data_IF_118196774813
#
_entry.id   IF_118196774813
#
_cell.length_a   1.000
_cell.length_b   1.000
_cell.length_c   1.000
_cell.angle_alpha   90.00
_cell.angle_beta   90.00
_cell.angle_gamma   90.00
#
_symmetry.space_group_name_H-M   'P 1'
#
loop_
_entity.id
_entity.type
_entity.pdbx_description
1 polymer ?
#
# COMPACT_ATOMS: atom_id res chain seq x y z
N UNK A 1 12.16 -15.86 106.16
CA UNK A 1 11.64 -16.38 104.86
C UNK A 1 11.52 -15.50 103.96
N UNK A 2 12.42 -14.67 102.62
CA UNK A 2 12.36 -13.76 101.90
C UNK A 2 12.43 -14.34 100.46
N UNK A 3 11.09 -14.73 99.70
CA UNK A 3 11.95 -15.04 98.58
C UNK A 3 12.13 -13.73 97.48
N UNK A 4 13.45 -14.06 96.61
CA UNK A 4 13.70 -12.71 95.64
C UNK A 4 13.84 -13.78 94.42
N UNK A 5 12.65 -12.98 93.92
CA UNK A 5 12.54 -13.00 92.30
C UNK A 5 13.29 -12.04 91.27
N UNK A 6 14.17 -13.26 90.86
CA UNK A 6 14.97 -12.53 89.78
C UNK A 6 14.19 -12.30 88.54
N UNK A 7 13.82 -11.15 87.73
CA UNK A 7 14.17 -10.83 86.61
C UNK A 7 15.03 -10.56 85.50
N UNK A 8 14.59 -11.74 84.52
CA UNK A 8 15.75 -11.68 83.36
C UNK A 8 15.15 -10.58 82.56
N UNK A 9 15.84 -9.57 82.39
CA UNK A 9 15.55 -8.68 81.20
C UNK A 9 15.93 -9.04 79.65
N UNK A 10 15.26 -9.36 78.75
CA UNK A 10 15.86 -9.81 77.19
C UNK A 10 15.93 -8.59 76.53
N UNK A 11 16.90 -8.19 75.90
CA UNK A 11 16.74 -7.34 74.82
C UNK A 11 16.67 -7.49 73.97
N UNK A 12 15.74 -7.62 73.18
CA UNK A 12 15.46 -7.92 71.53
C UNK A 12 16.61 -6.27 70.40
N UNK A 13 17.34 -6.66 70.51
CA UNK A 13 18.06 -5.79 69.20
C UNK A 13 17.79 -6.14 68.02
N UNK A 14 16.51 -4.88 67.62
CA UNK A 14 16.16 -4.72 66.43
C UNK A 14 17.19 -4.14 65.81
N UNK A 15 17.45 -5.34 64.61
CA UNK A 15 18.63 -4.54 63.43
C UNK A 15 17.52 -4.00 62.32
N UNK A 16 17.57 -2.87 61.66
CA UNK A 16 16.88 -2.44 60.91
C UNK A 16 17.65 -3.06 59.34
N UNK A 17 16.95 -4.24 58.82
CA UNK A 17 17.07 -4.95 57.29
C UNK A 17 16.73 -3.81 56.43
N UNK A 18 17.80 -2.91 56.01
CA UNK A 18 17.93 -2.31 55.01
C UNK A 18 17.61 -3.15 53.55
N UNK A 19 16.30 -3.14 52.99
CA UNK A 19 16.01 -3.69 51.99
C UNK A 19 16.44 -2.68 51.02
N UNK A 20 17.42 -2.07 49.90
CA UNK A 20 17.95 -2.14 48.83
C UNK A 20 17.11 -2.50 48.09
N UNK A 21 16.04 -1.97 47.54
CA UNK A 21 15.44 -1.94 46.49
C UNK A 21 16.68 -1.87 45.01
N UNK A 22 17.19 -2.47 44.84
CA UNK A 22 17.82 -2.87 43.31
C UNK A 22 16.78 -2.61 42.18
N UNK A 23 16.97 -1.52 41.28
CA UNK A 23 15.94 -0.96 40.38
C UNK A 23 17.43 -1.77 39.39
N UNK A 24 16.59 -2.82 39.38
CA UNK A 24 17.70 -3.04 38.02
C UNK A 24 17.07 -2.42 36.71
N UNK A 25 17.72 -1.38 36.48
CA UNK A 25 17.75 -0.89 34.99
C UNK A 25 18.01 -1.92 34.07
N UNK A 26 16.19 -2.39 33.26
CA UNK A 26 16.62 -3.35 31.96
C UNK A 26 17.18 -2.24 31.05
N UNK A 27 18.70 -3.35 30.88
CA UNK A 27 19.42 -3.53 29.70
C UNK A 27 18.54 -2.45 28.57
N UNK A 28 18.63 -1.51 28.30
CA UNK A 28 17.77 -1.08 27.00
C UNK A 28 18.70 -1.88 25.98
N UNK A 29 17.61 -2.24 24.78
CA UNK A 29 18.11 -3.37 23.99
C UNK A 29 18.35 -1.92 22.70
N UNK A 30 19.31 -2.74 21.73
CA UNK A 30 20.30 -1.76 21.07
C UNK A 30 19.25 -1.07 20.44
N UNK A 31 18.40 -1.66 19.60
CA UNK A 31 17.03 -1.22 18.73
C UNK A 31 16.55 0.48 19.30
N UNK A 32 16.48 0.22 20.48
CA UNK A 32 15.70 0.93 21.57
C UNK A 32 16.21 2.72 21.69
N UNK A 33 17.36 2.06 21.46
CA UNK A 33 18.36 3.37 22.03
C UNK A 33 18.64 3.91 20.46
N UNK A 34 18.74 3.46 19.53
CA UNK A 34 18.58 3.81 18.17
C UNK A 34 17.47 4.19 17.22
N UNK A 35 16.10 3.91 18.42
CA UNK A 35 14.84 4.24 17.94
C UNK A 35 14.67 5.57 18.88
N UNK A 36 14.96 5.91 19.90
CA UNK A 36 14.83 6.86 20.81
C UNK A 36 15.66 7.79 20.24
N UNK A 37 17.15 8.45 19.43
CA UNK A 37 18.03 8.78 18.85
C UNK A 37 17.31 9.52 17.39
N UNK A 38 16.76 8.32 16.97
CA UNK A 38 16.03 9.06 15.60
C UNK A 38 14.66 9.61 15.65
N UNK A 39 13.84 9.16 17.11
CA UNK A 39 12.82 10.00 16.95
C UNK A 39 13.69 11.50 17.46
N UNK A 40 14.33 11.80 18.39
CA UNK A 40 14.29 13.10 19.00
C UNK A 40 15.28 13.61 17.67
N UNK A 41 15.87 12.92 16.95
CA UNK A 41 16.59 13.83 15.45
C UNK A 41 15.23 14.41 14.46
N UNK A 42 14.45 13.25 14.27
CA UNK A 42 13.32 13.53 13.39
C UNK A 42 12.59 14.57 14.29
N UNK A 43 11.98 14.75 15.78
CA UNK A 43 11.41 16.41 16.30
C UNK A 43 12.53 17.24 15.54
N UNK A 44 13.69 17.36 15.68
CA UNK A 44 14.43 18.47 15.37
C UNK A 44 14.46 18.87 13.83
N UNK A 45 14.13 17.92 12.83
CA UNK A 45 14.00 17.82 11.90
C UNK A 45 12.49 18.78 11.32
N UNK A 46 11.53 18.24 12.46
CA UNK A 46 10.17 19.19 12.58
C UNK A 46 8.93 18.23 11.25
N UNK A 47 9.63 17.47 10.55
CA UNK A 47 8.94 17.28 9.34
C UNK A 47 9.11 16.33 8.62
N UNK A 48 8.43 15.90 7.73
CA UNK A 48 8.44 14.57 6.89
C UNK A 48 7.11 15.08 5.80
N UNK A 49 7.89 14.94 4.64
CA UNK A 49 6.66 15.06 3.29
C UNK A 49 6.41 13.38 2.63
N UNK A 50 5.84 13.10 2.19
CA UNK A 50 5.39 12.17 1.74
C UNK A 50 4.91 12.25 0.66
N UNK A 51 4.81 11.68 -0.67
CA UNK A 51 4.04 11.82 -2.20
C UNK A 51 3.07 10.58 -1.69
N UNK A 52 1.82 10.19 -2.17
CA UNK A 52 0.82 9.86 -1.74
C UNK A 52 0.20 9.18 -2.87
N UNK A 53 -0.87 8.13 -3.21
CA UNK A 53 -1.81 8.31 -3.88
C UNK A 53 -3.13 9.02 -3.84
N UNK A 54 -4.02 9.61 -4.73
CA UNK A 54 -4.93 10.38 -4.73
C UNK A 54 -5.85 10.02 -4.06
N UNK A 55 -5.89 9.96 -2.85
CA UNK A 55 -7.27 9.68 -2.25
C UNK A 55 -7.14 10.59 -0.77
N UNK A 56 -8.27 11.52 -0.56
CA UNK A 56 -8.67 12.07 0.40
C UNK A 56 -8.91 11.50 1.60
N UNK A 57 -9.52 10.10 1.75
CA UNK A 57 -9.75 8.98 2.55
C UNK A 57 -8.18 8.75 3.59
N UNK A 58 -7.71 8.69 2.22
CA UNK A 58 -5.99 8.13 2.89
C UNK A 58 -5.21 8.94 3.72
N UNK A 59 -5.65 10.51 2.70
CA UNK A 59 -4.84 11.74 3.53
C UNK A 59 -4.96 12.27 4.71
N UNK A 60 -6.34 11.85 4.53
CA UNK A 60 -7.01 12.13 6.22
C UNK A 60 -6.31 11.40 7.23
N UNK A 61 -6.61 10.13 6.88
CA UNK A 61 -6.54 8.66 7.70
C UNK A 61 -4.49 8.97 8.23
N UNK A 62 -3.53 9.25 7.31
CA UNK A 62 -2.51 8.85 7.38
C UNK A 62 -2.09 10.31 8.42
N UNK A 63 -2.53 11.64 8.19
CA UNK A 63 -2.54 12.80 9.35
C UNK A 63 -2.97 12.60 10.30
N UNK A 64 -4.33 12.03 10.32
CA UNK A 64 -5.06 12.00 11.96
C UNK A 64 -4.11 11.24 13.03
N UNK A 65 -3.65 10.16 12.19
CA UNK A 65 -3.13 8.69 12.86
C UNK A 65 -1.68 9.42 13.09
N UNK A 66 -0.81 9.33 12.25
CA UNK A 66 0.69 9.99 12.52
C UNK A 66 1.21 11.06 13.49
N UNK A 67 0.05 12.06 13.40
CA UNK A 67 0.27 13.21 14.18
C UNK A 67 -0.31 13.41 15.29
N UNK A 68 -0.77 12.01 15.63
CA UNK A 68 -1.63 11.99 16.94
C UNK A 68 -0.25 10.75 17.60
N UNK A 69 0.49 10.03 17.17
CA UNK A 69 1.64 9.38 17.59
C UNK A 69 2.79 10.25 17.50
N UNK A 70 2.99 10.95 16.67
CA UNK A 70 4.10 11.88 16.82
C UNK A 70 3.67 13.46 16.46
N UNK A 71 3.09 14.02 17.40
CA UNK A 71 2.78 15.52 17.27
C UNK A 71 4.22 16.52 17.06
N UNK A 72 4.97 16.18 17.18
CA UNK A 72 6.15 16.83 17.52
C UNK A 72 7.23 17.07 15.53
N UNK A 73 6.12 16.27 14.66
CA UNK A 73 6.96 15.84 13.43
C UNK A 73 5.35 16.08 12.69
N UNK A 74 5.61 17.34 11.88
CA UNK A 74 4.42 17.61 10.64
C UNK A 74 4.46 16.43 9.83
N UNK A 75 3.57 16.13 9.05
CA UNK A 75 3.27 15.32 7.93
C UNK A 75 2.99 16.03 6.86
N UNK A 76 3.64 16.48 5.65
CA UNK A 76 3.36 16.63 4.68
C UNK A 76 2.90 16.31 4.24
N UNK A 77 1.93 16.01 3.01
CA UNK A 77 1.09 14.83 2.67
C UNK A 77 0.70 15.27 1.06
N UNK A 78 1.43 14.74 0.14
CA UNK A 78 1.30 15.20 -1.60
C UNK A 78 0.47 13.88 -2.22
N UNK A 79 -1.09 14.44 -1.61
CA UNK A 79 -1.98 13.69 -2.03
C UNK A 79 -2.39 13.10 -4.02
N UNK A 80 -1.86 12.69 -4.87
CA UNK A 80 -1.19 12.85 -6.08
C UNK A 80 -1.35 11.52 -7.12
N UNK A 81 -1.79 11.72 -8.59
CA UNK A 81 -1.26 10.56 -9.69
C UNK A 81 0.09 10.16 -8.99
N UNK A 82 0.47 8.95 -9.05
CA UNK A 82 1.88 8.42 -8.87
C UNK A 82 2.95 8.89 -9.94
N UNK A 83 2.65 8.69 -11.31
CA UNK A 83 3.22 9.18 -12.28
C UNK A 83 3.71 10.80 -11.88
N UNK A 84 2.52 11.45 -11.90
CA UNK A 84 2.78 13.05 -11.47
C UNK A 84 3.92 13.30 -10.32
N UNK A 85 3.54 12.60 -9.47
CA UNK A 85 4.63 12.84 -8.18
C UNK A 85 5.78 12.65 -8.61
N UNK A 86 6.02 11.31 -9.16
CA UNK A 86 7.48 10.72 -9.78
C UNK A 86 8.15 11.79 -10.70
N UNK A 87 7.68 12.17 -11.45
CA UNK A 87 8.13 13.32 -12.38
C UNK A 87 8.04 14.48 -11.60
N UNK A 88 7.54 14.88 -10.97
CA UNK A 88 8.14 15.86 -9.72
C UNK A 88 9.38 15.74 -8.50
N UNK A 89 9.41 14.35 -8.42
CA UNK A 89 10.53 14.40 -7.45
C UNK A 89 11.45 14.26 -8.70
N UNK A 90 11.76 13.51 -9.46
CA UNK A 90 12.73 13.82 -10.46
C UNK A 90 13.39 15.24 -11.05
N UNK A 91 12.08 15.62 -11.53
CA UNK A 91 12.58 17.51 -11.88
C UNK A 91 13.19 18.18 -10.89
N UNK A 92 12.64 18.14 -9.09
CA UNK A 92 13.29 18.29 -8.49
C UNK A 92 14.36 18.37 -8.27
N UNK A 93 14.39 16.97 -8.04
CA UNK A 93 16.48 16.23 -7.50
C UNK A 93 16.94 16.89 -9.04
N UNK A 94 16.84 16.65 -9.79
CA UNK A 94 17.72 17.24 -11.05
C UNK A 94 18.11 18.82 -10.44
N UNK A 95 17.27 19.90 -10.18
CA UNK A 95 17.17 20.92 -10.09
C UNK A 95 18.15 20.84 -8.42
N UNK A 96 18.65 20.11 -8.15
CA UNK A 96 18.91 19.85 -6.51
C UNK A 96 17.96 20.10 -5.53
N UNK A 97 16.80 20.22 -5.74
CA UNK A 97 15.84 20.31 -4.45
C UNK A 97 15.40 19.05 -4.15
N UNK A 98 15.13 18.56 -2.97
CA UNK A 98 15.03 17.59 -1.98
C UNK A 98 13.82 18.02 -1.30
N UNK A 99 12.52 18.22 -2.07
CA UNK A 99 11.20 18.28 -1.62
C UNK A 99 10.75 17.01 -0.84
N UNK A 100 10.82 16.28 -1.38
CA UNK A 100 9.81 14.60 -0.60
C UNK A 100 10.80 14.14 -0.14
N UNK A 101 10.48 13.28 0.99
CA UNK A 101 11.47 12.30 1.65
C UNK A 101 10.85 11.00 1.29
N UNK A 102 9.75 10.75 1.16
CA UNK A 102 9.03 9.23 0.57
C UNK A 102 8.01 9.41 -0.29
N UNK A 103 7.72 8.21 -1.01
CA UNK A 103 6.86 8.57 -2.01
C UNK A 103 5.93 6.77 -1.76
N UNK A 104 5.06 6.84 -1.53
CA UNK A 104 3.91 5.51 -1.85
C UNK A 104 3.39 5.61 -2.72
N UNK A 105 3.16 4.61 -4.08
CA UNK A 105 2.51 4.35 -5.18
C UNK A 105 2.75 2.94 -5.61
N UNK A 106 1.76 2.44 -6.78
CA UNK A 106 2.11 1.61 -7.31
C UNK A 106 3.86 1.62 -8.17
N UNK A 107 4.00 0.54 -8.06
CA UNK A 107 5.57 -0.38 -8.02
C UNK A 107 6.03 0.12 -9.62
N UNK A 108 5.11 0.10 -10.74
CA UNK A 108 6.11 1.04 -12.04
C UNK A 108 5.98 2.21 -11.83
N UNK A 109 5.58 3.30 -11.04
CA UNK A 109 5.95 4.31 -10.86
C UNK A 109 7.26 4.91 -10.31
N UNK A 110 7.94 4.59 -9.38
CA UNK A 110 9.10 4.80 -9.25
C UNK A 110 9.76 3.78 -9.64
N UNK A 111 9.98 3.14 -10.91
CA UNK A 111 10.93 2.67 -11.88
C UNK A 111 11.94 3.56 -12.37
N UNK A 112 11.30 4.99 -12.70
CA UNK A 112 12.23 5.80 -13.13
C UNK A 112 13.29 6.15 -12.53
N UNK A 113 12.28 6.73 -10.76
CA UNK A 113 13.49 7.44 -9.92
C UNK A 113 14.86 6.37 -9.61
N UNK A 114 14.82 5.28 -9.46
CA UNK A 114 15.57 4.06 -9.47
C UNK A 114 16.50 3.77 -10.30
N UNK A 115 16.06 4.09 -11.34
CA UNK A 115 16.82 3.97 -12.89
C UNK A 115 17.85 5.40 -12.96
N UNK A 116 17.32 6.70 -11.85
CA UNK A 116 17.39 7.75 -12.30
C UNK A 116 18.73 7.86 -10.83
N UNK A 117 19.21 6.69 -10.27
CA UNK A 117 19.31 6.41 -9.03
C UNK A 117 19.23 7.35 -7.81
N UNK A 118 17.68 7.75 -7.37
CA UNK A 118 17.54 8.74 -6.84
C UNK A 118 17.17 8.32 -5.14
N UNK A 119 17.03 6.72 -5.61
CA UNK A 119 16.47 6.30 -4.22
C UNK A 119 17.34 5.73 -2.94
N UNK A 120 16.74 5.73 -2.02
CA UNK A 120 18.35 5.37 -0.81
C UNK A 120 17.12 3.15 -0.37
N UNK A 121 18.37 2.70 -0.48
CA UNK A 121 17.94 1.25 0.28
C UNK A 121 17.48 1.60 1.73
N UNK A 122 15.93 0.56 1.89
CA UNK A 122 15.05 0.61 2.72
C UNK A 122 15.24 -0.14 3.98
N UNK A 123 16.13 -1.49 3.83
CA UNK A 123 16.24 -2.09 4.87
C UNK A 123 16.74 -1.93 6.01
N UNK A 124 18.39 -0.62 5.50
CA UNK A 124 19.09 -0.17 6.80
C UNK A 124 17.77 0.77 7.74
N UNK A 125 16.75 1.46 6.77
CA UNK A 125 16.00 2.46 7.64
C UNK A 125 15.01 1.57 8.96
N UNK A 126 14.22 0.14 8.73
CA UNK A 126 14.31 -0.52 9.21
C UNK A 126 14.28 -1.22 10.99
N UNK A 127 13.81 -0.10 11.46
CA UNK A 127 14.56 -0.27 13.85
C UNK A 127 13.63 -0.75 14.44
N UNK A 128 12.34 -1.02 14.33
CA UNK A 128 11.34 -1.38 14.87
C UNK A 128 11.55 -3.16 14.90
N UNK A 129 11.74 -3.55 15.92
CA UNK A 129 11.51 -5.30 15.67
C UNK A 129 10.31 -6.07 14.98
N UNK A 130 9.32 -5.16 15.10
CA UNK A 130 7.53 -5.75 14.30
C UNK A 130 7.67 -5.31 13.31
N UNK A 131 9.07 -4.17 12.84
CA UNK A 131 9.02 -3.83 11.10
C UNK A 131 9.92 -4.59 10.51
N UNK A 132 11.03 -5.27 11.84
CA UNK A 132 12.19 -5.66 10.78
C UNK A 132 12.08 -7.23 10.95
N UNK A 133 11.49 -8.07 12.14
CA UNK A 133 11.34 -8.97 11.63
C UNK A 133 10.43 -9.45 10.14
N UNK A 134 11.09 -10.31 9.62
CA UNK A 134 10.40 -10.95 7.87
C UNK A 134 9.46 -11.93 8.25
N UNK A 135 9.61 -12.48 9.69
CA UNK A 135 8.06 -13.63 9.58
C UNK A 135 7.07 -12.78 10.29
N UNK A 136 7.05 -11.75 10.01
CA UNK A 136 5.63 -11.00 10.38
C UNK A 136 5.21 -10.59 9.36
N UNK A 137 5.49 -11.10 8.11
CA UNK A 137 5.45 -10.79 7.15
C UNK A 137 4.87 -11.81 5.42
N UNK A 138 4.31 -11.83 5.16
CA UNK A 138 3.56 -12.99 4.25
C UNK A 138 4.46 -13.01 3.20
N UNK A 139 5.77 -13.88 2.89
CA UNK A 139 6.93 -13.72 1.96
C UNK A 139 7.66 -13.33 2.83
N UNK A 140 7.87 -12.95 4.16
CA UNK A 140 8.87 -12.16 4.12
C UNK A 140 9.05 -10.78 4.10
N UNK A 141 10.21 -9.76 3.98
CA UNK A 141 10.40 -8.65 3.46
C UNK A 141 10.45 -9.04 1.51
N UNK A 142 9.48 -8.44 1.34
CA UNK A 142 9.03 -8.61 -0.74
C UNK A 142 9.40 -7.16 -0.94
N UNK A 143 10.55 -7.31 -2.66
CA UNK A 143 10.32 -5.86 -3.09
C UNK A 143 10.34 -6.39 -4.35
N UNK A 144 9.97 -4.84 -4.90
CA UNK A 144 9.25 -5.16 -6.54
C UNK A 144 10.84 -4.69 -7.51
N UNK A 145 11.68 -4.27 -7.14
CA UNK A 145 12.88 -4.19 -7.28
C UNK A 145 13.61 -5.54 -7.75
N UNK A 146 14.76 -5.86 -8.65
CA UNK A 146 15.15 -7.03 -8.67
C UNK A 146 16.92 -6.73 -8.15
N UNK A 147 16.97 -5.87 -7.13
CA UNK A 147 17.97 -5.79 -6.54
C UNK A 147 17.62 -6.02 -4.83
N UNK A 148 16.84 -5.68 -4.86
CA UNK A 148 16.08 -6.17 -3.79
C UNK A 148 16.37 -5.25 -2.42
N UNK A 149 16.81 -3.70 -2.43
CA UNK A 149 16.46 -2.92 -2.04
C UNK A 149 16.11 -1.34 -1.90
N UNK A 150 15.34 -1.02 -2.57
CA UNK A 150 14.53 0.54 -2.78
C UNK A 150 12.97 -0.15 -3.17
N UNK A 151 12.27 -0.69 -3.68
CA UNK A 151 11.20 -0.35 -3.47
C UNK A 151 10.57 -2.02 -2.48
N UNK A 152 9.91 -1.31 -1.74
CA UNK A 152 9.36 -2.44 -0.55
C UNK A 152 8.24 -2.76 -0.74
N UNK A 153 7.64 -3.78 -1.08
CA UNK A 153 6.01 -4.22 -1.29
C UNK A 153 5.46 -4.48 -0.29
N UNK A 154 4.80 -4.09 0.39
CA UNK A 154 3.83 -4.34 1.52
C UNK A 154 2.77 -4.63 1.61
N UNK A 155 2.30 -4.36 0.71
CA UNK A 155 0.64 -5.33 0.54
C UNK A 155 0.86 -6.37 -0.68
N UNK A 156 -0.02 -7.16 -0.44
CA UNK A 156 -0.68 -8.35 -1.50
C UNK A 156 -1.79 -8.88 -1.39
N UNK A 157 -2.78 -8.54 -2.83
CA UNK A 157 -3.91 -9.11 -2.44
C UNK A 157 -4.52 -9.18 -4.54
N UNK A 158 -5.60 -9.63 -4.25
CA UNK A 158 -6.31 -10.18 -5.10
C UNK A 158 -7.30 -8.90 -5.74
N UNK A 159 -7.34 -8.22 -6.52
CA UNK A 159 -8.60 -7.23 -6.59
C UNK A 159 -9.00 -7.19 -7.97
N UNK A 160 -10.36 -7.18 -8.45
CA UNK A 160 -10.92 -7.40 -9.17
C UNK A 160 -10.41 -5.97 -9.93
N UNK A 161 -10.31 -4.72 -10.14
CA UNK A 161 -10.28 -3.76 -10.98
C UNK A 161 -11.17 -3.57 -11.63
N UNK A 162 -12.40 -3.93 -12.06
CA UNK A 162 -13.63 -4.89 -12.70
C UNK A 162 -14.46 -4.19 -11.92
N UNK A 163 -15.60 -3.29 -12.18
CA UNK A 163 -16.66 -2.92 -11.50
C UNK A 163 -17.58 -3.22 -12.18
N UNK A 164 -18.88 -2.94 -12.45
CA UNK A 164 -20.38 -2.83 -12.77
C UNK A 164 -21.32 -2.07 -11.98
N UNK A 165 -22.44 -1.57 -13.19
CA UNK A 165 -23.10 -1.06 -12.54
C UNK A 165 -24.54 -2.02 -12.69
N UNK A 166 -25.20 -2.71 -11.31
CA UNK A 166 -25.80 -3.50 -10.93
C UNK A 166 -27.51 -3.39 -11.75
N UNK A 167 -27.41 -2.47 -12.56
CA UNK A 167 -28.51 -1.59 -13.24
C UNK A 167 -28.84 -2.34 -14.38
N UNK A 168 -27.43 -2.46 -14.96
CA UNK A 168 -27.25 -2.43 -16.39
C UNK A 168 -26.93 -3.81 -16.91
N UNK A 169 -25.86 -4.39 -15.79
CA UNK A 169 -25.04 -5.72 -15.95
C UNK A 169 -25.70 -6.74 -14.81
N UNK A 170 -26.10 -7.70 -14.61
CA UNK A 170 -26.79 -8.75 -13.35
C UNK A 170 -25.34 -9.92 -13.33
N UNK A 171 -25.33 -9.99 -12.64
CA UNK A 171 -24.34 -10.62 -12.13
C UNK A 171 -23.87 -12.59 -12.59
N UNK A 172 -24.94 -13.23 -12.85
CA UNK A 172 -25.38 -14.20 -13.62
C UNK A 172 -24.80 -14.28 -15.49
N UNK A 173 -25.21 -12.65 -15.69
CA UNK A 173 -24.82 -12.74 -17.15
C UNK A 173 -23.37 -11.87 -17.43
N UNK A 174 -22.49 -12.36 -16.44
CA UNK A 174 -20.55 -12.08 -16.06
C UNK A 174 -20.22 -13.72 -15.42
N UNK A 175 -19.25 -14.60 -16.79
CA UNK A 175 -18.60 -15.41 -16.43
C UNK A 175 -17.01 -15.58 -16.55
N UNK A 176 -16.76 -14.53 -17.38
CA UNK A 176 -15.26 -14.52 -17.58
C UNK A 176 -14.82 -13.21 -18.64
N UNK A 177 -13.97 -13.21 -18.92
CA UNK A 177 -13.20 -12.02 -20.05
C UNK A 177 -13.78 -11.69 -21.27
N UNK A 178 -13.67 -13.05 -21.98
CA UNK A 178 -15.18 -12.97 -23.25
C UNK A 178 -15.96 -12.50 -22.99
N UNK A 179 -16.85 -12.60 -22.25
CA UNK A 179 -18.23 -11.74 -21.31
C UNK A 179 -18.48 -10.05 -22.50
N UNK A 180 -17.39 -9.82 -22.02
CA UNK A 180 -16.81 -8.17 -21.98
C UNK A 180 -16.72 -7.99 -23.97
N UNK A 181 -16.37 -8.93 -24.05
CA UNK A 181 -16.65 -8.79 -26.30
C UNK A 181 -17.94 -9.04 -26.73
N UNK A 182 -19.17 -8.88 -25.79
CA UNK A 182 -20.56 -9.08 -26.13
C UNK A 182 -20.88 -8.12 -26.65
N UNK A 183 -21.68 -7.48 -27.91
CA UNK A 183 -21.78 -6.83 -28.94
C UNK A 183 -22.79 -5.62 -27.79
N UNK A 184 -23.40 -6.38 -27.16
CA UNK A 184 -24.38 -5.22 -26.23
C UNK A 184 -23.60 -4.24 -25.12
N UNK A 185 -22.13 -4.48 -25.15
CA UNK A 185 -21.61 -3.57 -24.60
C UNK A 185 -20.59 -2.90 -25.45
N UNK A 186 -20.49 -2.39 -26.73
CA UNK A 186 -19.84 -1.92 -27.86
C UNK A 186 -20.58 -0.35 -27.08
N UNK A 187 -19.12 0.43 -26.63
CA UNK A 187 -19.49 1.96 -25.93
C UNK A 187 -19.88 2.17 -24.79
N UNK A 188 -20.30 1.20 -23.85
CA UNK A 188 -20.48 0.98 -22.78
C UNK A 188 -19.57 0.32 -21.38
N UNK A 189 -18.57 0.15 -22.17
CA UNK A 189 -16.68 0.47 -21.18
C UNK A 189 -16.14 1.36 -21.32
N UNK A 190 -16.02 1.91 -19.94
CA UNK A 190 -15.08 2.53 -19.53
C UNK A 190 -13.60 1.94 -19.35
N UNK A 191 -12.62 2.73 -19.30
CA UNK A 191 -11.52 1.88 -19.09
C UNK A 191 -10.53 3.37 -18.20
N UNK A 192 -9.84 2.82 -17.64
CA UNK A 192 -8.58 3.75 -16.74
C UNK A 192 -7.39 3.79 -17.88
N UNK A 193 -7.05 4.74 -18.66
CA UNK A 193 -6.13 5.00 -19.82
C UNK A 193 -4.82 3.84 -19.75
N UNK A 194 -4.98 2.85 -20.42
CA UNK A 194 -3.76 1.51 -19.87
C UNK A 194 -2.73 2.32 -20.39
N UNK A 195 -2.31 3.65 -21.13
CA UNK A 195 -1.07 3.87 -21.90
C UNK A 195 0.01 4.46 -20.58
N UNK A 196 -0.92 5.05 -19.32
CA UNK A 196 -0.37 5.76 -18.47
C UNK A 196 -0.27 4.56 -17.05
N UNK A 197 0.53 4.76 -16.44
CA UNK A 197 0.84 3.85 -15.06
C UNK A 197 -0.43 3.96 -13.78
N UNK A 198 -1.20 2.38 -14.12
CA UNK A 198 -2.16 2.58 -12.79
C UNK A 198 -3.27 1.05 -13.24
N UNK A 199 -3.97 1.27 -12.53
CA UNK A 199 -4.51 -0.11 -12.54
C UNK A 199 -5.49 -0.12 -13.78
N UNK A 200 -5.48 0.74 -15.03
CA UNK A 200 -5.78 0.49 -16.49
C UNK A 200 -4.47 -0.31 -17.16
N UNK A 201 -3.35 0.14 -16.96
CA UNK A 201 -2.48 -0.10 -17.52
C UNK A 201 -2.18 -1.83 -16.90
N UNK A 202 -2.14 -2.20 -15.34
CA UNK A 202 -2.46 -3.15 -14.99
C UNK A 202 -3.46 -4.49 -15.81
N UNK A 203 -4.75 -3.74 -15.61
CA UNK A 203 -5.66 -4.77 -16.10
C UNK A 203 -5.07 -5.16 -17.89
N UNK A 204 -5.34 -4.16 -18.38
CA UNK A 204 -4.58 -4.42 -19.90
C UNK A 204 -3.05 -5.18 -19.83
N UNK A 205 -2.37 -5.78 -18.77
CA UNK A 205 -1.06 -5.97 -19.32
C UNK A 205 -1.45 -7.44 -18.62
N UNK A 206 -2.07 -7.40 -17.79
CA UNK A 206 -3.16 -8.93 -17.33
C UNK A 206 -3.74 -9.56 -18.35
N UNK A 207 -4.91 -8.81 -19.39
CA UNK A 207 -5.37 -9.41 -20.43
C UNK A 207 -4.64 -9.57 -21.36
N UNK A 208 -3.27 -8.70 -21.48
CA UNK A 208 -2.11 -9.49 -22.70
C UNK A 208 -1.80 -10.51 -21.97
N UNK A 209 -1.78 -10.90 -20.99
CA UNK A 209 -0.96 -12.01 -20.69
C UNK A 209 -1.17 -13.60 -20.68
N UNK A 210 -3.15 -13.04 -20.30
CA UNK A 210 -3.73 -14.84 -20.59
C UNK A 210 -4.57 -14.71 -21.68
N UNK A 211 -4.81 -13.47 -22.13
CA UNK A 211 -6.06 -13.67 -23.40
C UNK A 211 -5.30 -13.39 -24.57
N UNK A 212 -4.15 -12.97 -24.41
CA UNK A 212 -3.05 -12.11 -25.95
C UNK A 212 -3.50 -11.29 -26.68
N UNK A 213 -2.70 -10.88 -27.63
CA UNK A 213 -2.98 -9.81 -28.09
C UNK A 213 -4.38 -9.13 -28.82
N UNK A 214 -4.66 -11.24 -29.48
CA UNK A 214 -6.41 -10.80 -30.30
C UNK A 214 -7.77 -10.53 -29.34
N UNK A 215 -8.00 -10.88 -28.06
CA UNK A 215 -8.77 -10.40 -27.36
C UNK A 215 -8.60 -8.78 -27.20
N UNK A 216 -7.67 -8.26 -27.05
CA UNK A 216 -7.29 -7.03 -27.14
C UNK A 216 -7.30 -6.02 -28.13
N UNK A 217 -7.63 -6.40 -29.27
CA UNK A 217 -8.02 -5.92 -30.34
C UNK A 217 -9.42 -6.05 -30.08
N UNK A 218 -9.76 -7.30 -30.07
CA UNK A 218 -11.26 -7.11 -29.92
C UNK A 218 -11.74 -6.44 -28.74
N UNK A 219 -11.37 -5.93 -27.58
CA UNK A 219 -11.79 -5.46 -26.43
C UNK A 219 -11.38 -3.75 -26.95
N UNK A 220 -10.48 -3.39 -27.84
CA UNK A 220 -10.80 -2.19 -28.40
C UNK A 220 -11.84 -1.94 -29.51
N UNK A 221 -12.08 -2.75 -29.75
CA UNK A 221 -13.62 -2.43 -31.03
C UNK A 221 -14.90 -2.14 -30.28
N UNK A 222 -14.55 -2.64 -29.01
CA UNK A 222 -15.73 -2.37 -28.12
C UNK A 222 -16.47 -0.62 -28.19
N UNK A 223 -15.20 -0.09 -28.70
CA UNK A 223 -15.63 1.44 -28.28
C UNK A 223 -14.81 1.62 -27.51
N UNK A 224 -14.52 1.61 -26.63
CA UNK A 224 -13.76 2.09 -25.14
C UNK A 224 -13.60 3.66 -24.96
N UNK A 225 -13.84 3.88 -23.73
CA UNK A 225 -13.64 4.96 -23.59
C UNK A 225 -12.76 5.22 -22.14
N UNK A 226 -11.96 6.28 -22.87
CA UNK A 226 -10.59 5.75 -21.69
C UNK A 226 -10.38 7.54 -21.05
N UNK A 227 -10.18 7.37 -19.86
CA UNK A 227 -10.18 8.43 -19.04
C UNK A 227 -8.64 7.94 -18.03
N UNK A 228 -8.40 9.30 -17.46
CA UNK A 228 -6.85 9.29 -16.95
C UNK A 228 -7.72 10.01 -15.61
N UNK A 229 -8.82 10.46 -15.35
CA UNK A 229 -9.61 10.78 -14.35
C UNK A 229 -10.72 9.81 -13.97
N UNK A 230 -10.26 8.93 -12.05
CA UNK A 230 -10.88 7.61 -12.28
C UNK A 230 -11.85 7.96 -11.51
N UNK A 231 -12.28 9.26 -11.07
CA UNK A 231 -13.46 9.60 -9.88
C UNK A 231 -14.42 10.09 -11.40
N UNK A 232 -14.20 10.59 -12.65
CA UNK A 232 -15.17 10.69 -13.62
C UNK A 232 -15.67 9.32 -14.29
N UNK A 233 -14.67 8.62 -14.36
CA UNK A 233 -15.10 6.94 -15.07
C UNK A 233 -15.80 6.57 -13.45
N UNK A 234 -15.94 6.63 -12.52
CA UNK A 234 -16.67 6.08 -11.47
C UNK A 234 -18.18 6.71 -10.94
N UNK A 235 -17.74 7.99 -11.51
CA UNK A 235 -19.31 8.74 -11.71
C UNK A 235 -20.10 8.58 -12.77
N UNK A 236 -19.71 7.92 -14.26
CA UNK A 236 -20.43 7.62 -15.25
C UNK A 236 -20.66 6.17 -15.15
N UNK A 237 -19.93 5.55 -14.26
CA UNK A 237 -20.53 3.98 -13.47
C UNK A 237 -21.70 4.50 -12.87
N UNK A 238 -21.65 5.05 -12.10
CA UNK A 238 -22.63 4.95 -10.87
C UNK A 238 -24.11 5.89 -11.80
N UNK A 239 -23.85 6.25 -12.79
CA UNK A 239 -25.03 7.41 -13.51
C UNK A 239 -25.49 6.13 -14.30
N UNK A 240 -24.95 5.19 -14.82
CA UNK A 240 -25.13 4.67 -15.82
C UNK A 240 -24.73 4.57 -17.13
N UNK A 241 -23.75 5.45 -17.22
CA UNK A 241 -23.01 5.99 -18.07
C UNK A 241 -22.73 5.14 -19.29
N UNK A 242 -22.04 4.17 -18.47
CA UNK A 242 -21.20 2.72 -18.69
C UNK A 242 -21.74 1.42 -17.85
N UNK A 243 -21.81 0.30 -18.22
CA UNK A 243 -21.97 -0.60 -17.75
C UNK A 243 -20.92 -1.50 -17.15
N UNK A 244 -19.74 -1.39 -17.50
CA UNK A 244 -18.69 -1.91 -16.93
C UNK A 244 -17.48 -0.37 -17.02
N UNK A 245 -16.80 -0.79 -16.00
CA UNK A 245 -15.32 -0.06 -15.56
C UNK A 245 -14.34 -1.44 -15.63
N UNK A 246 -12.91 -0.86 -15.89
CA UNK A 246 -11.56 -1.28 -15.99
C UNK A 246 -10.65 -0.78 -15.54
N UNK A 247 -9.76 -1.03 -14.07
CA UNK A 247 -9.01 -0.14 -14.26
C UNK A 247 -9.10 0.48 -12.59
N UNK A 248 -10.44 0.49 -12.13
CA UNK A 248 -10.77 1.46 -10.74
C UNK A 248 -10.77 0.30 -9.40
N UNK A 249 -10.09 0.80 -8.22
CA UNK A 249 -9.71 0.58 -7.21
C UNK A 249 -10.91 0.97 -6.71
N UNK A 250 -11.49 0.06 -5.17
CA UNK A 250 -12.04 0.35 -3.87
C UNK A 250 -12.39 1.69 -3.80
N UNK A 251 -11.06 2.33 -3.36
CA UNK A 251 -11.52 3.89 -2.70
C UNK A 251 -11.34 4.42 -3.76
N UNK A 252 -11.40 4.61 -5.14
CA UNK A 252 -12.00 5.72 -6.11
C UNK A 252 -13.68 5.29 -5.80
N UNK A 253 -13.85 4.23 -5.85
CA UNK A 253 -15.42 4.19 -6.12
C UNK A 253 -16.12 4.44 -4.03
N UNK A 254 -15.56 4.16 -3.41
CA UNK A 254 -16.15 3.91 -1.70
C UNK A 254 -17.06 5.32 -1.62
N UNK A 255 -17.26 6.68 -1.78
CA UNK A 255 -17.64 7.77 -2.01
C UNK A 255 -19.30 7.28 -2.42
N UNK A 256 -19.55 6.21 -4.03
CA UNK A 256 -20.20 6.40 -4.33
C UNK A 256 -21.42 4.75 -4.11
N UNK A 257 -20.17 3.94 -3.71
CA UNK A 257 -20.98 2.75 -2.44
C UNK A 257 -21.20 3.31 -1.22
N UNK A 258 -20.89 3.90 -0.70
CA UNK A 258 -21.07 4.39 0.59
C UNK A 258 -22.43 5.46 0.34
N UNK A 259 -23.12 5.62 -1.09
CA UNK A 259 -24.31 6.65 -0.82
C UNK A 259 -25.49 5.46 -2.28
N UNK A 260 -24.95 4.57 -1.39
CA UNK A 260 -25.78 3.10 -1.85
C UNK A 260 -26.11 3.49 -3.44
N UNK A 261 -25.02 3.79 -4.67
CA UNK A 261 -25.42 4.05 -5.66
C UNK A 261 -24.83 2.76 -6.48
N UNK A 262 -25.57 2.42 -7.53
CA UNK A 262 -25.85 0.97 -8.19
C UNK A 262 -24.64 0.26 -8.63
N UNK A 263 -23.33 0.30 -7.57
CA UNK A 263 -21.89 -0.41 -8.19
C UNK A 263 -21.44 -0.84 -7.00
N UNK A 264 -20.83 -2.27 -7.56
CA UNK A 264 -20.36 -3.86 -7.19
C UNK A 264 -19.53 -3.62 -8.51
N UNK A 265 -18.42 -4.71 -7.46
CA UNK A 265 -17.04 -5.55 -8.28
C UNK A 265 -17.98 -6.49 -9.29
N UNK A 266 -17.19 -6.81 -10.27
CA UNK A 266 -17.54 -7.84 -11.12
C UNK A 266 -16.96 -8.78 -10.77
N UNK A 267 -18.11 -10.08 -10.39
CA UNK A 267 -17.90 -11.61 -10.24
C UNK A 267 -16.84 -11.91 -10.62
N UNK A 268 -15.84 -12.70 -9.97
CA UNK A 268 -14.70 -13.59 -10.23
C UNK A 268 -14.88 -13.72 -11.54
N UNK A 269 -13.62 -13.32 -12.53
CA UNK A 269 -14.00 -14.30 -13.75
C UNK A 269 -13.20 -15.98 -13.52
N UNK A 270 -14.01 -16.72 -14.57
CA UNK A 270 -13.42 -17.99 -14.96
C UNK A 270 -12.12 -18.03 -15.17
N UNK A 271 -11.29 -17.34 -15.48
CA UNK A 271 -10.07 -17.30 -15.85
C UNK A 271 -9.09 -16.81 -14.66
N UNK A 272 -10.06 -16.48 -13.55
CA UNK A 272 -8.76 -16.04 -12.22
C UNK A 272 -8.44 -14.29 -12.22
N UNK A 273 -8.10 -14.07 -11.26
CA UNK A 273 -7.29 -12.83 -11.46
C UNK A 273 -5.85 -12.84 -10.91
N UNK A 274 -5.46 -11.27 -11.30
CA UNK A 274 -4.23 -11.61 -10.34
C UNK A 274 -3.26 -10.87 -9.29
N UNK A 275 -2.65 -11.31 -9.18
CA UNK A 275 -2.31 -10.71 -7.56
C UNK A 275 -1.43 -9.15 -7.40
N UNK A 276 -1.82 -8.37 -6.76
CA UNK A 276 -0.73 -7.19 -6.80
C UNK A 276 -0.40 -6.47 -5.42
N UNK A 277 0.38 -5.83 -6.01
CA UNK A 277 0.93 -4.73 -4.30
C UNK A 277 0.17 -3.37 -4.50
N UNK A 278 -0.79 -3.07 -5.30
CA UNK A 278 -1.36 -1.96 -5.69
C UNK A 278 -0.54 -1.15 -5.42
N UNK A 279 -1.49 0.28 -4.40
CA UNK A 279 -0.41 1.30 -4.16
C UNK A 279 0.50 1.47 -3.31
N UNK A 280 0.84 -0.18 -2.48
CA UNK A 280 1.62 -0.30 -1.49
C UNK A 280 3.22 -0.82 -1.64
N UNK A 281 3.75 0.00 -2.59
CA UNK A 281 5.13 0.10 -3.00
C UNK A 281 5.45 1.69 -2.02
N UNK A 282 6.64 1.28 -1.25
CA UNK A 282 7.25 2.26 -0.52
C UNK A 282 8.42 2.54 -1.47
N UNK A 283 9.25 3.45 -1.75
CA UNK A 283 10.34 4.24 -1.30
C UNK A 283 10.63 5.55 -0.95
N UNK A 284 12.27 5.78 -0.55
CA UNK A 284 12.64 7.00 0.35
C UNK A 284 13.67 7.75 -0.78
N UNK A 285 13.71 8.55 -0.74
CA UNK A 285 14.36 9.42 -1.66
C UNK A 285 15.90 9.70 -0.87
N UNK A 286 17.25 9.73 -2.05
CA UNK A 286 18.56 9.45 -1.59
C UNK A 286 18.55 11.23 -1.20
N UNK A 287 19.51 11.61 -0.12
CA UNK A 287 19.81 12.51 0.63
C UNK A 287 18.50 13.74 0.86
N UNK A 288 17.26 12.75 1.21
CA UNK A 288 16.44 13.30 1.80
C UNK A 288 16.79 15.16 2.62
N UNK A 289 15.91 15.76 3.13
CA UNK A 289 16.33 17.25 3.85
C UNK A 289 15.55 16.42 5.06
N UNK A 290 15.04 15.40 4.99
CA UNK A 290 13.97 15.26 6.54
C UNK A 290 14.70 13.45 6.66
N UNK A 291 15.92 12.77 7.31
CA UNK A 291 16.29 11.47 7.01
C UNK A 291 15.75 10.87 8.28
N UNK A 292 15.78 11.35 9.40
CA UNK A 292 15.39 11.08 10.27
C UNK A 292 14.02 11.00 10.74
N UNK A 293 12.98 11.94 9.94
CA UNK A 293 11.45 11.95 9.91
C UNK A 293 11.23 10.99 9.03
N UNK A 294 11.84 11.12 7.68
CA UNK A 294 11.36 9.99 6.81
C UNK A 294 11.96 8.29 7.42
N UNK A 295 12.77 7.85 8.50
CA UNK A 295 12.47 6.74 9.04
C UNK A 295 11.87 6.24 10.21
N UNK A 296 11.00 7.39 10.79
CA UNK A 296 10.33 7.50 11.65
C UNK A 296 8.76 7.11 11.27
N UNK A 297 8.84 8.03 10.07
CA UNK A 297 7.25 7.45 8.92
C UNK A 297 7.14 6.08 8.66
N UNK A 298 8.81 6.06 7.86
CA UNK A 298 8.95 4.92 7.40
C UNK A 298 8.66 3.56 8.42
N UNK A 299 9.09 3.31 9.45
CA UNK A 299 8.77 2.53 10.68
C UNK A 299 7.47 2.40 11.43
N UNK A 300 6.89 3.59 11.47
CA UNK A 300 5.38 3.88 11.62
C UNK A 300 4.27 3.18 10.60
N UNK A 301 4.53 3.96 9.37
CA UNK A 301 3.69 3.21 8.13
C UNK A 301 3.80 1.64 7.96
N UNK A 302 4.65 0.92 8.58
CA UNK A 302 4.99 -0.44 8.35
C UNK A 302 4.34 -0.93 9.70
N UNK A 303 4.33 -0.59 10.64
CA UNK A 303 3.65 -0.88 11.84
C UNK A 303 2.52 -1.85 11.73
N UNK A 304 1.95 -2.59 12.59
CA UNK A 304 0.60 -2.56 12.38
C UNK A 304 -0.37 -1.40 12.63
N UNK A 305 -0.28 -0.27 13.43
CA UNK A 305 -1.03 0.78 13.35
C UNK A 305 -1.09 0.99 11.68
N UNK A 306 -0.18 1.40 11.40
CA UNK A 306 0.61 2.10 9.98
C UNK A 306 -0.58 1.34 8.84
N UNK A 307 -0.33 0.28 8.60
CA UNK A 307 -0.65 -1.22 8.27
C UNK A 307 -2.01 -0.85 7.97
N UNK A 308 -2.86 -1.07 9.46
CA UNK A 308 -4.58 -0.77 9.24
C UNK A 308 -4.78 0.48 9.48
N UNK A 309 -4.62 1.40 8.73
CA UNK A 309 -4.74 2.76 8.72
C UNK A 309 -4.73 3.25 7.30
N UNK A 310 -3.55 2.45 6.55
CA UNK A 310 -3.53 2.26 5.25
C UNK A 310 -4.62 1.63 4.35
N UNK A 311 -4.51 0.42 5.00
CA UNK A 311 -5.56 -0.70 4.57
C UNK A 311 -6.79 -0.39 4.59
N UNK A 312 -7.35 0.08 5.49
CA UNK A 312 -8.63 0.78 5.87
C UNK A 312 -8.96 2.23 4.81
N UNK A 313 -8.43 2.65 4.57
CA UNK A 313 -8.67 4.21 3.98
C UNK A 313 -8.52 3.59 2.44
N UNK A 314 -7.32 2.95 2.07
CA UNK A 314 -7.39 1.94 0.55
C UNK A 314 -8.21 0.93 0.04
N UNK A 315 -8.92 0.20 1.35
CA UNK A 315 -9.70 -0.49 0.78
C UNK A 315 -8.63 -2.04 -0.13
N UNK A 316 -7.49 -1.88 0.32
CA UNK A 316 -6.58 -2.56 -0.17
C UNK A 316 -5.50 -3.20 0.97
N UNK A 317 -4.94 -4.58 0.68
CA UNK A 317 -5.05 -5.59 1.82
C UNK A 317 -3.03 -5.64 2.12
N UNK A 318 -3.12 -5.55 3.19
CA UNK A 318 -1.62 -5.30 3.79
C UNK A 318 -0.99 -6.90 3.36
N UNK A 319 0.56 -6.82 3.42
CA UNK A 319 1.21 -8.57 3.81
C UNK A 319 1.22 -8.73 5.28
N UNK A 320 1.57 -7.73 5.96
CA UNK A 320 1.42 -8.01 7.98
C UNK A 320 0.76 -9.15 7.98
N UNK A 321 1.03 -10.28 8.71
CA UNK A 321 0.34 -11.59 9.07
C UNK A 321 -0.59 -11.13 10.71
N UNK A 322 -0.28 -10.35 11.71
CA UNK A 322 -1.25 -9.60 12.23
C UNK A 322 -2.08 -8.61 12.14
N UNK A 323 -2.19 -8.49 10.71
CA UNK A 323 -3.45 -7.37 10.73
C UNK A 323 -4.59 -8.01 10.05
N UNK A 324 -5.98 -8.17 10.76
CA UNK A 324 -6.84 -8.49 9.93
C UNK A 324 -7.26 -7.47 8.67
N UNK A 325 -7.87 -8.71 7.54
CA UNK A 325 -8.14 -8.73 6.35
C UNK A 325 -9.50 -9.10 5.83
N UNK A 326 -10.09 -9.73 5.79
CA UNK A 326 -11.20 -10.73 5.95
C UNK A 326 -11.92 -9.26 5.74
N UNK A 327 -12.64 -8.09 6.33
CA UNK A 327 -13.32 -7.16 6.04
C UNK A 327 -13.48 -6.50 4.69
N UNK A 328 -12.23 -7.03 3.67
CA UNK A 328 -12.30 -6.66 2.83
C UNK A 328 -12.50 -7.52 1.37
N UNK A 329 -13.15 -8.35 2.18
CA UNK A 329 -14.14 -9.26 0.65
C UNK A 329 -14.92 -8.25 0.42
N UNK A 330 -16.34 -8.09 1.34
CA UNK A 330 -17.20 -7.00 0.96
C UNK A 330 -16.99 -6.57 -0.10
N UNK A 331 -15.38 -5.93 -0.63
CA UNK A 331 -15.20 -4.69 -1.56
C UNK A 331 -14.89 -5.74 -2.72
N UNK A 332 -14.70 -6.57 -2.99
CA UNK A 332 -14.32 -7.86 -3.70
C UNK A 332 -12.23 -7.60 -3.92
N UNK A 333 -11.92 -7.72 -2.74
CA UNK A 333 -10.65 -7.45 -2.26
C UNK A 333 -9.99 -9.03 -1.58
N UNK A 334 -8.86 -9.82 -1.74
CA UNK A 334 -9.02 -10.57 -0.55
C UNK A 334 -7.48 -10.73 -0.79
N UNK A 335 -6.67 -10.94 0.62
CA UNK A 335 -5.52 -10.21 0.88
C UNK A 335 -5.15 -11.62 0.35
N UNK A 336 -3.48 -11.61 -0.52
CA UNK A 336 -2.97 -12.87 -0.88
C UNK A 336 -2.68 -14.13 0.38
N UNK A 337 -2.30 -13.49 1.82
CA UNK A 337 -2.01 -14.20 2.43
C UNK A 337 -3.38 -15.17 2.99
N UNK A 338 -3.97 -14.80 3.07
CA UNK A 338 -5.07 -15.63 3.37
C UNK A 338 -6.04 -16.45 2.66
N UNK A 339 -5.29 -16.68 1.11
CA UNK A 339 -6.00 -17.67 0.48
C UNK A 339 -4.84 -18.18 -0.54
N UNK A 340 -4.24 -18.00 -0.49
CA UNK A 340 -2.54 -18.45 -1.26
C UNK A 340 -1.09 -18.48 -0.64
N UNK A 341 -0.87 -19.55 -0.80
CA UNK A 341 1.03 -19.52 -0.69
C UNK A 341 1.58 -18.46 -1.37
N UNK A 342 2.88 -18.50 -0.61
CA UNK A 342 3.41 -17.28 -1.05
C UNK A 342 4.15 -17.74 -2.81
N UNK A 343 4.33 -18.75 -2.59
CA UNK A 343 4.98 -19.63 -4.25
C UNK A 343 3.23 -19.26 -5.24
N UNK A 344 2.21 -19.54 -4.60
CA UNK A 344 1.31 -19.22 -6.04
C UNK A 344 0.82 -17.69 -6.03
N UNK A 345 1.30 -16.85 -5.37
CA UNK A 345 1.05 -15.37 -4.77
C UNK A 345 2.41 -14.89 -6.52
N UNK A 346 3.39 -15.87 -6.15
CA UNK A 346 4.65 -14.63 -6.65
C UNK A 346 4.02 -15.36 -8.48
N UNK A 347 3.53 -16.47 -8.95
CA UNK A 347 3.16 -17.14 -9.82
C UNK A 347 1.92 -16.11 -10.45
N UNK A 348 0.80 -15.57 -9.49
CA UNK A 348 0.04 -14.61 -9.82
C UNK A 348 0.19 -13.26 -10.22
N UNK A 349 1.67 -12.98 -9.54
CA UNK A 349 1.72 -11.60 -9.53
C UNK A 349 2.15 -11.02 -10.31
N UNK A 350 1.65 -9.36 -10.68
CA UNK A 350 1.91 -8.56 -11.88
C UNK A 350 2.62 -7.56 -11.32
N UNK A 351 2.95 -7.11 -10.60
CA UNK A 351 4.03 -5.68 -9.91
C UNK A 351 5.18 -5.83 -9.96
N UNK A 352 6.09 -7.04 -10.03
CA UNK A 352 7.52 -7.43 -10.15
C UNK A 352 8.48 -6.54 -11.14
N UNK A 353 8.87 -6.28 -10.51
CA UNK A 353 10.41 -5.30 -12.29
C UNK A 353 10.16 -6.28 -13.29
N UNK A 354 10.73 -7.33 -13.29
CA UNK A 354 10.47 -8.25 -14.45
C UNK A 354 9.12 -8.16 -15.23
N UNK A 355 7.90 -8.35 -14.61
CA UNK A 355 6.85 -7.75 -15.34
C UNK A 355 6.79 -6.44 -15.83
N UNK A 356 6.87 -5.44 -15.16
CA UNK A 356 7.00 -4.54 -15.32
C UNK A 356 7.85 -3.64 -16.34
N UNK A 357 9.03 -4.41 -16.46
CA UNK A 357 9.73 -4.40 -17.56
C UNK A 357 9.76 -4.76 -18.88
N UNK A 358 9.77 -6.02 -18.78
CA UNK A 358 9.34 -7.21 -19.54
C UNK A 358 8.15 -7.42 -20.46
N UNK A 359 6.58 -7.52 -19.60
CA UNK A 359 5.46 -7.52 -20.70
C UNK A 359 4.57 -6.68 -20.44
N UNK A 360 4.28 -5.39 -19.51
CA UNK A 360 3.92 -4.07 -19.43
C UNK A 360 4.38 -3.34 -21.12
N UNK A 361 5.66 -3.39 -21.26
CA UNK A 361 6.22 -2.25 -22.44
C UNK A 361 5.31 -3.06 -23.75
N UNK A 362 4.85 -4.17 -23.62
CA UNK A 362 4.77 -4.72 -24.86
C UNK A 362 3.04 -4.41 -24.61
N UNK A 363 2.21 -4.78 -23.59
CA UNK A 363 1.08 -3.88 -23.62
C UNK A 363 1.05 -2.87 -23.81
N UNK A 364 1.70 -1.78 -23.36
CA UNK A 364 1.05 -0.78 -23.21
C UNK A 364 1.55 0.02 -25.14
N UNK A 365 2.39 -0.74 -25.56
CA UNK A 365 2.71 -0.59 -26.84
C UNK A 365 1.18 -0.78 -27.82
N UNK A 366 0.95 -1.76 -27.67
CA UNK A 366 -0.28 -2.14 -27.94
C UNK A 366 -1.44 -1.48 -27.76
N UNK A 367 -1.53 -1.01 -26.55
CA UNK A 367 -2.35 0.39 -26.42
C UNK A 367 -2.46 0.93 -26.75
N UNK A 368 -1.51 1.50 -26.90
CA UNK A 368 -0.66 2.93 -28.08
C UNK A 368 -1.57 2.55 -29.60
N UNK A 369 -1.41 1.86 -30.07
CA UNK A 369 -1.84 0.90 -31.34
C UNK A 369 -3.22 1.23 -31.60
N UNK A 370 -4.05 0.67 -30.55
CA UNK A 370 -5.26 0.27 -30.56
C UNK A 370 -6.33 1.63 -30.19
N UNK A 371 -5.99 2.33 -29.20
CA UNK A 371 -6.56 3.15 -28.17
C UNK A 371 -6.02 4.80 -28.53
N UNK A 372 -6.45 4.81 -29.87
CA UNK A 372 -6.41 6.80 -30.21
C UNK A 372 -7.26 7.17 -29.67
#
# INVERSE_FOLDING_TARGET
>A
MRHIRSTILTAILLLPIAVSALCAAEARLPWQSDWDKTVEAAKKEGKVVAGIPASAALRKALDETFSKRYPAIDIELAAGRGPANASKIAAEHAAGVRYFDVLISGSLTPLNLLNAGILEPIEPLLILPEVNDPKRWYGGHVWADNAKKFLYSFQAYQSENFWHNTQLLKADEYRGFDDLLHPKWKGKIGILDPRSAGGGTSSWAFFYKIKGEEFLRKLAAQELTLSREQRLLGESLAKGRFAITIGLTYYTLAPFIKANLPIKPLPEAKEGSYTSSGSGTLSVMKNSSHPNAAKVFVNWLLSKEGQETYGKAMGQATRRLDVDTQWLAQYGTRASKDFLTFEENQKRENSSEEVLTQLWPKAIKLANELLQ
#
